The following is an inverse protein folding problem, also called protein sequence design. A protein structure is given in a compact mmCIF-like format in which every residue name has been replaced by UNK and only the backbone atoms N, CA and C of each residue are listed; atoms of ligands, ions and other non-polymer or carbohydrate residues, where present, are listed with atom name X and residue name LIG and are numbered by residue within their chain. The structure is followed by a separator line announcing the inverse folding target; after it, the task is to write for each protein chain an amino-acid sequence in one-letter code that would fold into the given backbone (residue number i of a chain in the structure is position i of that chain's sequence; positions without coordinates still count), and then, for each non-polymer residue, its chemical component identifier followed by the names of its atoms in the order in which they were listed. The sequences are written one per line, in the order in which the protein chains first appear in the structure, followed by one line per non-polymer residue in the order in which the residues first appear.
data_IF_875425690613
#
_entry.id   IF_875425690613
#
_cell.length_a   1.000
_cell.length_b   1.000
_cell.length_c   1.000
_cell.angle_alpha   90.00
_cell.angle_beta   90.00
_cell.angle_gamma   90.00
#
_symmetry.space_group_name_H-M   'P 1'
#
loop_
_entity.id
_entity.type
_entity.pdbx_description
1 polymer ?
#
# COMPACT_ATOMS: atom_id res chain seq x y z
N UNK A 1 -9.58 13.91 15.85
CA UNK A 1 -8.96 12.52 16.20
C UNK A 1 -9.28 11.67 14.99
N UNK A 2 -8.86 11.04 14.46
CA UNK A 2 -9.17 9.86 13.13
C UNK A 2 -9.72 8.97 13.99
N UNK A 3 -11.23 8.38 13.66
CA UNK A 3 -12.02 7.12 14.20
C UNK A 3 -11.17 6.02 14.09
N UNK A 4 -10.72 6.25 12.52
CA UNK A 4 -10.39 5.01 11.93
C UNK A 4 -8.75 4.29 12.77
N UNK A 5 -8.25 5.19 13.03
CA UNK A 5 -6.80 4.85 13.62
C UNK A 5 -6.45 3.60 14.25
N UNK A 6 -7.21 3.17 15.23
CA UNK A 6 -7.23 2.43 16.04
C UNK A 6 -7.77 0.83 15.42
N UNK A 7 -8.79 0.48 14.61
CA UNK A 7 -8.95 -0.10 13.58
C UNK A 7 -8.07 -0.72 12.72
N UNK A 8 -7.33 0.48 12.07
CA UNK A 8 -6.52 0.55 11.01
C UNK A 8 -4.67 -0.13 11.64
N UNK A 9 -4.55 -0.12 12.90
CA UNK A 9 -3.23 -0.50 13.95
C UNK A 9 -3.89 -1.41 13.78
N UNK A 10 -4.68 -2.20 14.20
CA UNK A 10 -4.96 -3.43 15.17
C UNK A 10 -4.94 -4.44 13.37
N UNK A 11 -5.26 -4.04 12.08
CA UNK A 11 -5.05 -4.91 11.10
C UNK A 11 -4.00 -4.69 10.37
N UNK A 12 -3.18 -3.64 10.64
CA UNK A 12 -1.93 -3.17 9.66
C UNK A 12 -1.65 -4.22 8.85
N UNK A 13 -0.56 -4.33 8.05
CA UNK A 13 0.12 -5.57 8.05
C UNK A 13 1.38 -5.00 8.48
N UNK A 14 2.53 -6.39 8.52
CA UNK A 14 3.37 -6.85 8.51
C UNK A 14 4.49 -6.17 7.43
N UNK A 15 5.14 -6.35 7.26
CA UNK A 15 5.86 -5.68 5.73
C UNK A 15 7.36 -6.42 5.94
N UNK A 16 7.67 -7.43 4.97
CA UNK A 16 8.88 -7.77 4.94
C UNK A 16 9.46 -7.43 4.25
N UNK A 17 10.38 -6.06 4.16
CA UNK A 17 10.78 -5.03 3.19
C UNK A 17 12.40 -5.63 2.63
N UNK A 18 12.39 -6.28 1.39
CA UNK A 18 13.74 -6.40 0.95
C UNK A 18 14.21 -5.26 0.80
N UNK A 19 15.76 -5.31 1.01
CA UNK A 19 16.88 -4.12 0.69
C UNK A 19 17.52 -4.34 -0.01
N UNK A 20 18.07 -3.86 -0.97
CA UNK A 20 19.26 -3.75 -1.69
C UNK A 20 20.90 -3.35 -0.46
N UNK A 21 21.68 -4.84 -0.84
CA UNK A 21 23.27 -4.30 -0.34
C UNK A 21 23.60 -3.04 -0.10
N UNK A 22 23.89 -2.29 -1.60
CA UNK A 22 24.82 -1.43 -1.30
C UNK A 22 23.54 -0.30 -1.64
N UNK A 23 22.68 0.21 -1.25
CA UNK A 23 21.63 1.03 -1.69
C UNK A 23 20.65 0.89 -0.73
N UNK A 24 20.14 0.12 0.19
CA UNK A 24 19.31 -0.16 1.10
C UNK A 24 18.18 0.82 1.77
N UNK A 25 19.18 1.67 1.79
CA UNK A 25 18.40 3.10 2.40
C UNK A 25 17.12 3.94 1.80
N UNK A 26 17.29 3.32 0.29
CA UNK A 26 16.55 3.80 -0.88
C UNK A 26 15.07 2.86 -0.68
N UNK A 27 15.27 1.79 -0.25
CA UNK A 27 14.58 0.79 -0.37
C UNK A 27 13.54 0.67 0.95
N UNK A 28 13.88 2.43 1.72
CA UNK A 28 13.00 2.13 3.18
C UNK A 28 11.84 3.14 2.87
N UNK A 29 10.85 2.43 3.15
CA UNK A 29 9.33 3.46 3.43
C UNK A 29 9.58 4.76 4.18
N UNK A 30 8.76 6.13 3.66
CA UNK A 30 8.88 7.57 3.92
C UNK A 30 7.47 7.92 3.94
N UNK A 31 7.70 9.15 5.23
CA UNK A 31 6.61 9.68 4.86
C UNK A 31 6.58 10.75 3.24
N UNK A 32 5.73 10.98 2.27
CA UNK A 32 5.31 12.09 1.18
C UNK A 32 6.38 13.00 1.38
N UNK A 33 6.23 13.29 2.44
CA UNK A 33 6.74 14.79 2.82
C UNK A 33 7.95 14.35 3.72
N UNK A 34 8.95 14.05 3.71
CA UNK A 34 9.68 13.57 4.63
C UNK A 34 10.83 14.82 4.34
N UNK A 35 10.72 15.62 3.58
CA UNK A 35 11.93 16.66 4.10
C UNK A 35 10.87 18.09 3.86
N UNK A 36 9.67 18.04 4.58
CA UNK A 36 8.99 18.69 4.90
C UNK A 36 8.26 19.55 4.16
N UNK A 37 7.96 18.70 2.96
CA UNK A 37 6.85 19.36 1.23
C UNK A 37 6.13 18.59 0.85
N UNK A 38 5.53 18.66 -0.13
CA UNK A 38 4.72 18.22 -0.78
C UNK A 38 4.90 17.79 -2.54
N UNK A 39 6.30 18.23 -2.86
CA UNK A 39 6.87 18.60 -3.95
C UNK A 39 7.34 16.66 -4.66
N UNK A 40 7.01 16.35 -5.49
CA UNK A 40 7.24 14.84 -6.12
C UNK A 40 9.25 14.97 -6.44
N UNK A 41 9.50 16.48 -7.51
CA UNK A 41 10.56 16.12 -8.32
C UNK A 41 11.93 16.57 -7.73
N UNK A 42 11.75 16.40 -6.05
CA UNK A 42 13.22 16.77 -5.39
C UNK A 42 13.17 15.69 -4.47
N UNK A 43 12.80 14.26 -4.21
CA UNK A 43 12.97 13.56 -3.20
C UNK A 43 14.48 13.05 -3.59
N UNK A 44 14.71 12.53 -4.71
CA UNK A 44 15.92 12.08 -4.58
C UNK A 44 17.04 12.71 -4.12
N UNK A 45 17.39 14.36 -4.82
CA UNK A 45 17.94 15.42 -4.25
C UNK A 45 17.67 15.44 -2.49
N UNK A 46 16.97 14.97 -1.94
CA UNK A 46 16.60 15.49 -0.77
C UNK A 46 16.87 14.01 0.19
N UNK A 47 16.58 13.51 -0.13
CA UNK A 47 17.07 11.63 0.66
C UNK A 47 17.96 12.14 0.85
N UNK A 48 19.35 12.05 0.82
CA UNK A 48 20.71 11.81 1.97
C UNK A 48 20.53 13.07 2.44
N UNK A 49 19.88 14.20 3.04
CA UNK A 49 19.33 15.24 3.91
C UNK A 49 18.48 14.92 4.99
N UNK A 50 17.57 14.14 4.66
CA UNK A 50 16.91 13.94 5.27
C UNK A 50 16.22 12.24 6.14
N UNK A 51 15.48 12.18 7.44
CA UNK A 51 15.80 10.99 7.76
C UNK A 51 14.47 10.14 7.24
N UNK A 52 14.47 9.24 7.13
CA UNK A 52 13.48 8.44 6.54
C UNK A 52 12.75 7.45 7.65
N UNK A 53 11.22 7.94 8.13
CA UNK A 53 10.54 7.69 9.19
C UNK A 53 9.46 6.53 8.48
N UNK A 54 9.79 5.27 8.78
CA UNK A 54 8.85 4.20 8.25
C UNK A 54 7.06 4.44 8.05
N UNK A 55 7.00 4.68 7.26
CA UNK A 55 5.27 5.61 7.59
C UNK A 55 4.48 4.49 6.26
N UNK A 56 2.98 4.50 6.54
CA UNK A 56 1.80 3.61 6.08
C UNK A 56 0.86 4.40 6.12
N UNK A 57 0.43 5.20 4.57
CA UNK A 57 -0.53 6.11 4.82
C UNK A 57 -2.10 4.56 4.76
N UNK A 58 -3.51 5.16 5.43
CA UNK A 58 -4.10 3.88 5.59
C UNK A 58 -5.47 5.10 5.48
N UNK A 59 -6.54 4.50 4.69
CA UNK A 59 -7.47 4.83 4.17
C UNK A 59 -9.00 3.67 4.93
N UNK A 60 -10.00 4.43 5.28
CA UNK A 60 -11.28 3.33 5.87
C UNK A 60 -12.76 3.48 4.82
N UNK A 61 -13.06 2.65 4.59
CA UNK A 61 -14.41 2.64 3.78
C UNK A 61 -15.36 1.38 4.77
N UNK A 62 -16.33 1.47 5.48
CA UNK A 62 -17.13 0.36 6.07
C UNK A 62 -18.29 0.01 5.01
N UNK A 63 -18.80 -1.27 5.21
CA UNK A 63 -20.23 -1.80 4.93
C UNK A 63 -20.70 -2.23 5.79
N UNK A 64 -22.14 -2.41 6.35
CA UNK A 64 -23.00 -3.39 6.94
C UNK A 64 -22.05 -4.84 7.22
N UNK A 65 -21.51 -4.71 6.52
CA UNK A 65 -20.51 -6.76 6.54
C UNK A 65 -19.26 -6.63 6.95
N UNK A 66 -18.67 -5.49 6.00
CA UNK A 66 -16.71 -5.61 6.03
C UNK A 66 -16.32 -4.17 5.95
N UNK A 67 -15.43 -3.80 7.07
CA UNK A 67 -14.31 -2.81 6.87
C UNK A 67 -12.84 -3.58 5.64
N UNK A 68 -12.96 -2.18 4.69
CA UNK A 68 -12.20 -2.13 3.93
C UNK A 68 -10.85 -0.89 4.25
N UNK A 69 -9.83 -1.85 4.17
CA UNK A 69 -8.52 -0.65 4.91
C UNK A 69 -7.30 -0.64 4.20
N UNK A 70 -7.59 0.50 3.10
CA UNK A 70 -6.51 0.39 2.52
C UNK A 70 -5.48 0.95 2.70
N UNK A 71 -4.07 0.38 2.50
CA UNK A 71 -2.48 0.48 2.74
C UNK A 71 -1.68 1.35 1.74
N UNK A 72 -1.05 2.77 1.57
CA UNK A 72 -0.50 2.98 0.91
C UNK A 72 1.43 3.00 1.58
N UNK A 73 2.35 2.18 0.59
CA UNK A 73 3.67 2.25 0.82
C UNK A 73 4.39 3.34 0.11
N UNK A 74 5.05 4.91 0.49
CA UNK A 74 5.68 5.06 -0.09
C UNK A 74 7.01 5.05 -0.28
N UNK A 75 8.01 5.12 -1.13
CA UNK A 75 9.40 5.20 -1.42
C UNK A 75 9.82 6.49 -1.69
N UNK A 76 11.25 7.19 -1.43
CA UNK A 76 11.73 8.26 -2.21
C UNK A 76 12.19 8.27 -3.77
N UNK A 77 11.81 7.03 -4.44
CA UNK A 77 12.37 6.66 -5.92
C UNK A 77 12.28 5.38 -5.70
N UNK A 78 11.60 4.91 -6.87
CA UNK A 78 12.44 3.63 -7.66
C UNK A 78 13.52 3.37 -8.79
N UNK A 79 14.38 2.84 -8.55
CA UNK A 79 16.00 2.70 -8.46
C UNK A 79 16.41 1.44 -9.11
N UNK A 80 17.79 1.42 -10.03
CA UNK A 80 18.65 0.76 -10.59
C UNK A 80 19.91 1.20 -10.21
N UNK A 81 20.63 -0.20 -9.58
CA UNK A 81 22.10 0.13 -9.38
C UNK A 81 22.96 1.13 -10.67
N UNK A 82 22.55 0.90 -11.59
CA UNK A 82 23.19 1.51 -12.69
C UNK A 82 21.78 2.42 -13.84
N UNK A 83 21.75 3.06 -13.34
CA UNK A 83 21.07 4.76 -14.19
C UNK A 83 21.32 4.32 -15.47
N UNK A 84 20.62 4.04 -16.33
CA UNK A 84 20.79 3.72 -17.85
C UNK A 84 19.52 4.69 -18.05
N UNK A 85 19.38 5.75 -18.90
CA UNK A 85 18.13 6.11 -19.39
C UNK A 85 17.15 5.99 -20.23
N UNK A 86 17.04 4.77 -19.67
CA UNK A 86 15.86 3.57 -20.12
C UNK A 86 14.90 3.21 -19.59
N UNK A 87 14.50 4.36 -18.59
CA UNK A 87 12.78 4.26 -17.83
C UNK A 87 13.35 2.82 -17.02
N UNK A 88 13.96 2.78 -15.97
CA UNK A 88 13.85 1.71 -15.13
C UNK A 88 14.29 2.50 -13.46
N UNK A 89 14.31 3.98 -13.24
CA UNK A 89 14.26 4.96 -12.50
C UNK A 89 13.65 5.92 -12.78
N UNK A 90 12.67 6.27 -11.16
CA UNK A 90 12.17 7.59 -11.27
C UNK A 90 11.43 8.22 -9.48
N UNK A 91 11.80 9.64 -9.50
CA UNK A 91 11.27 10.01 -8.08
C UNK A 91 10.55 9.43 -8.09
N UNK A 92 9.98 9.40 -6.56
CA UNK A 92 8.92 8.54 -5.45
C UNK A 92 8.64 7.48 -6.74
N UNK A 93 8.11 6.66 -5.39
CA UNK A 93 7.55 4.81 -6.05
C UNK A 93 6.73 4.77 -4.76
N UNK A 94 5.68 4.44 -4.96
CA UNK A 94 4.02 4.29 -4.58
C UNK A 94 3.09 2.94 -4.55
N UNK A 95 3.14 1.94 -3.83
CA UNK A 95 2.31 0.77 -3.63
C UNK A 95 1.46 0.77 -3.11
N UNK A 96 0.52 -0.18 -3.03
CA UNK A 96 -0.78 -0.51 -2.22
C UNK A 96 -1.29 -1.85 -2.11
N UNK A 97 -2.21 -1.61 -1.26
CA UNK A 97 -2.33 -3.18 -0.48
C UNK A 97 -4.19 -2.83 -0.30
N UNK A 98 -4.50 -3.29 0.68
CA UNK A 98 -5.91 -3.35 1.23
C UNK A 98 -6.63 -4.97 1.93
N UNK A 99 -6.72 -4.81 2.87
CA UNK A 99 -7.01 -5.64 3.75
C UNK A 99 -8.42 -5.50 3.70
N UNK A 100 -9.08 -6.61 3.98
CA UNK A 100 -10.92 -6.62 4.13
C UNK A 100 -10.92 -7.87 5.51
N UNK A 101 -11.57 -7.03 6.28
CA UNK A 101 -12.25 -7.55 7.08
C UNK A 101 -13.25 -8.15 7.54
N UNK A 102 -13.72 -9.54 7.79
CA UNK A 102 -15.60 -9.64 8.03
C UNK A 102 -15.69 -9.14 9.56
N UNK A 103 -16.85 -8.22 9.54
CA UNK A 103 -17.28 -7.60 11.03
C UNK A 103 -18.37 -9.01 11.42
N UNK A 104 -18.34 -9.88 10.79
CA UNK A 104 -19.25 -11.30 11.63
C UNK A 104 -18.29 -11.95 12.28
N UNK A 105 -16.70 -11.95 12.09
CA UNK A 105 -15.53 -12.90 12.64
C UNK A 105 -14.63 -12.03 13.24
N UNK A 106 -14.90 -10.59 13.10
CA UNK A 106 -14.01 -10.19 12.95
C UNK A 106 -12.36 -10.49 12.45
N UNK A 107 -12.46 -11.10 11.25
CA UNK A 107 -11.35 -12.16 10.54
C UNK A 107 -10.88 -11.43 9.74
N UNK A 108 -9.51 -11.18 9.06
CA UNK A 108 -8.95 -10.75 7.84
C UNK A 108 -9.58 -11.82 6.88
N UNK A 109 -10.44 -10.82 5.75
CA UNK A 109 -10.84 -12.55 4.61
C UNK A 109 -10.24 -12.19 3.42
N UNK A 110 -9.72 -11.12 2.99
CA UNK A 110 -9.14 -10.96 1.91
C UNK A 110 -7.81 -10.06 1.22
N UNK A 111 -7.14 -9.83 0.92
CA UNK A 111 -5.91 -9.27 1.25
C UNK A 111 -5.98 -8.88 -0.24
N UNK A 112 -5.38 -7.41 -1.19
CA UNK A 112 -5.34 -7.34 -2.39
C UNK A 112 -3.74 -6.76 -1.85
N UNK A 113 -2.86 -6.95 -3.43
CA UNK A 113 -1.56 -6.45 -3.37
C UNK A 113 -1.52 -6.02 -4.75
N UNK A 114 -0.79 -4.30 -4.54
CA UNK A 114 -0.85 -4.29 -6.06
C UNK A 114 1.32 -4.35 -5.86
N UNK A 115 1.27 -4.97 -7.24
CA UNK A 115 3.00 -5.03 -7.42
C UNK A 115 3.54 -4.12 -8.74
N UNK A 116 3.73 -2.72 -9.28
CA UNK A 116 3.72 -1.95 -10.29
C UNK A 116 2.06 -2.22 -11.00
N UNK A 117 2.11 -1.99 -12.17
CA UNK A 117 0.44 -2.16 -12.62
C UNK A 117 -0.63 -3.20 -12.46
N UNK A 118 -0.10 -4.17 -11.88
CA UNK A 118 -0.73 -5.57 -11.81
C UNK A 118 -1.25 -5.67 -10.40
N UNK A 119 -2.42 -5.46 -9.88
CA UNK A 119 -2.91 -5.63 -8.61
C UNK A 119 -2.96 -7.41 -8.55
N UNK A 120 -3.07 -7.91 -7.10
CA UNK A 120 -3.73 -9.51 -7.05
C UNK A 120 -4.41 -9.70 -5.85
N UNK A 121 -5.18 -10.81 -5.83
CA UNK A 121 -6.14 -11.09 -4.40
C UNK A 121 -5.42 -12.13 -3.99
N UNK A 122 -5.43 -12.28 -2.61
CA UNK A 122 -5.26 -13.49 -1.68
C UNK A 122 -6.40 -13.70 -0.42
N UNK A 123 -6.77 -14.92 -0.19
CA UNK A 123 -7.75 -15.36 0.71
C UNK A 123 -7.31 -15.94 2.08
N UNK A 124 -7.95 -15.72 2.71
CA UNK A 124 -8.03 -16.92 4.24
C UNK A 124 -8.28 -17.49 3.80
N UNK A 125 -7.48 -18.88 4.14
CA UNK A 125 -8.07 -20.28 3.93
C UNK A 125 -9.58 -20.56 4.26
N UNK A 126 -10.78 -21.06 3.23
CA UNK A 126 -11.57 -21.30 3.96
C UNK A 126 -12.86 -19.91 3.64
N UNK A 127 -12.26 -19.01 3.53
CA UNK A 127 -13.29 -17.49 3.77
C UNK A 127 -14.22 -17.70 2.39
N UNK A 128 -13.61 -18.64 0.97
CA UNK A 128 -15.07 -19.17 0.25
C UNK A 128 -15.04 -17.79 -1.07
N UNK A 129 -14.09 -17.01 -1.00
CA UNK A 129 -13.76 -16.52 -2.85
C UNK A 129 -13.74 -17.08 -3.29
N UNK A 130 -14.56 -16.87 -4.49
CA UNK A 130 -13.67 -17.39 -6.07
C UNK A 130 -13.43 -17.12 -7.11
N UNK A 131 -12.24 -17.10 -7.84
CA UNK A 131 -11.66 -15.99 -8.76
C UNK A 131 -12.26 -16.75 -10.08
N UNK A 132 -13.97 -15.75 -10.33
CA UNK A 132 -14.44 -15.42 -11.60
C UNK A 132 -13.63 -14.53 -12.70
N UNK A 133 -13.05 -13.39 -12.65
CA UNK A 133 -12.59 -12.56 -13.53
C UNK A 133 -11.13 -12.29 -13.18
N UNK A 134 -11.10 -12.44 -12.15
CA UNK A 134 -9.54 -12.31 -10.87
C UNK A 134 -9.13 -13.68 -10.39
N UNK A 135 -8.07 -14.24 -10.57
CA UNK A 135 -7.61 -15.38 -9.63
C UNK A 135 -7.03 -14.70 -8.79
N UNK A 136 -7.46 -15.72 -7.68
CA UNK A 136 -7.16 -15.58 -6.25
C UNK A 136 -5.21 -16.24 -6.52
N UNK A 137 -4.10 -15.54 -6.34
CA UNK A 137 -3.04 -16.19 -6.03
C UNK A 137 -2.08 -16.74 -4.67
N UNK A 138 -3.23 -17.18 -4.24
CA UNK A 138 -3.18 -18.22 -2.76
C UNK A 138 -3.23 -17.57 -1.54
N UNK A 139 -3.01 -18.56 -0.74
CA UNK A 139 -3.24 -18.09 0.97
C UNK A 139 -2.53 -17.01 1.18
N UNK A 140 -3.71 -16.10 2.31
CA UNK A 140 -2.72 -15.05 2.86
C UNK A 140 -1.68 -15.89 4.47
N UNK A 141 -0.63 -15.30 4.63
CA UNK A 141 -0.43 -15.39 5.94
C UNK A 141 -0.49 -14.61 6.53
N UNK A 142 -1.17 -15.09 8.01
CA UNK A 142 -1.70 -14.51 8.87
C UNK A 142 -0.77 -14.34 10.23
N UNK A 143 -0.38 -13.68 10.69
CA UNK A 143 0.60 -13.37 12.19
C UNK A 143 0.04 -12.67 13.42
N UNK A 144 0.53 -13.28 14.20
CA UNK A 144 -0.27 -12.52 15.60
C UNK A 144 0.74 -11.16 15.91
N UNK A 145 0.47 -10.26 17.22
CA UNK A 145 1.10 -8.56 17.46
C UNK A 145 2.29 -9.39 17.30
N UNK A 146 2.93 -10.72 17.88
CA UNK A 146 4.67 -10.67 17.74
C UNK A 146 5.36 -11.63 16.43
N UNK A 147 4.58 -11.38 15.46
CA UNK A 147 5.11 -11.64 14.04
C UNK A 147 4.94 -12.94 13.80
N UNK A 148 3.89 -13.63 14.90
CA UNK A 148 4.54 -15.28 14.50
C UNK A 148 3.25 -15.72 13.81
N UNK A 149 3.40 -16.50 12.65
CA UNK A 149 2.43 -17.25 11.86
C UNK A 149 1.50 -17.89 12.74
N UNK A 150 -0.37 -17.27 12.60
CA UNK A 150 -1.29 -17.54 13.27
C UNK A 150 -2.67 -17.34 12.57
N UNK A 151 -3.40 -18.66 12.29
CA UNK A 151 -4.74 -18.51 12.04
C UNK A 151 -5.13 -17.76 12.62
N UNK A 152 -5.75 -17.58 13.71
CA UNK A 152 -6.02 -16.38 14.38
C UNK A 152 -5.36 -14.65 14.47
N UNK A 153 -4.33 -14.63 13.69
CA UNK A 153 -3.70 -13.41 13.29
C UNK A 153 -4.29 -12.61 12.69
N UNK A 154 -4.49 -11.27 13.09
CA UNK A 154 -5.01 -9.87 12.71
C UNK A 154 -4.67 -9.15 11.71
N UNK A 155 -2.74 -8.99 11.57
CA UNK A 155 -2.27 -8.77 10.77
C UNK A 155 -1.70 -9.88 9.43
N UNK A 156 -1.77 -9.55 8.35
CA UNK A 156 -1.68 -9.68 6.67
C UNK A 156 -0.01 -9.32 6.74
N UNK A 157 0.86 -10.81 6.44
CA UNK A 157 2.11 -10.38 6.17
C UNK A 157 2.16 -10.31 4.50
N UNK A 158 2.88 -8.91 4.12
CA UNK A 158 3.23 -8.63 2.93
C UNK A 158 5.32 -8.57 2.40
N UNK A 159 5.38 -8.87 1.27
CA UNK A 159 6.66 -9.04 0.75
C UNK A 159 6.91 -7.76 0.04
N UNK A 160 7.65 -6.93 0.19
CA UNK A 160 7.79 -5.78 -0.47
C UNK A 160 9.26 -5.90 -1.40
N UNK A 161 9.26 -5.62 -2.92
CA UNK A 161 10.72 -5.90 -3.53
C UNK A 161 11.75 -4.66 -2.98
N UNK A 162 12.98 -5.12 -2.77
CA UNK A 162 13.98 -3.71 -3.36
C UNK A 162 13.76 -3.25 -4.86
N UNK A 163 14.31 -1.52 -4.62
CA UNK A 163 14.43 -1.42 -5.85
C UNK A 163 13.04 -0.61 -6.45
N UNK A 164 11.86 -1.51 -7.04
CA UNK A 164 10.45 -1.27 -7.50
C UNK A 164 9.13 -1.66 -7.15
N UNK A 165 9.50 -1.75 -5.46
CA UNK A 165 8.53 -1.95 -4.36
C UNK A 165 7.20 -2.88 -4.34
N UNK A 166 7.39 -3.64 -5.78
CA UNK A 166 6.06 -3.95 -5.76
C UNK A 166 5.71 -4.91 -4.73
N UNK A 167 4.32 -5.12 -4.17
CA UNK A 167 3.90 -5.27 -2.59
C UNK A 167 3.37 -7.10 -3.08
N UNK A 168 2.97 -8.22 -2.58
CA UNK A 168 3.25 -9.63 -2.36
C UNK A 168 2.37 -9.74 -1.75
N UNK A 169 1.59 -10.76 -1.55
CA UNK A 169 1.35 -11.69 0.08
C UNK A 169 2.86 -12.57 0.32
N UNK A 170 2.85 -13.12 1.39
CA UNK A 170 4.50 -13.31 2.18
C UNK A 170 4.08 -14.98 1.39
N UNK A 171 3.21 -15.34 1.09
CA UNK A 171 3.25 -16.97 0.58
C UNK A 171 2.94 -16.92 -0.85
N UNK A 172 3.06 -16.10 -1.29
CA UNK A 172 2.68 -15.81 -2.84
C UNK A 172 4.03 -16.06 -4.16
N UNK A 173 3.68 -16.55 -4.90
CA UNK A 173 4.86 -16.85 -6.13
C UNK A 173 6.11 -15.82 -6.22
N UNK A 174 5.47 -14.32 -5.93
CA UNK A 174 6.37 -13.36 -5.67
C UNK A 174 7.18 -12.99 -4.57
N UNK A 175 6.72 -13.74 -3.89
CA UNK A 175 7.61 -13.42 -2.39
C UNK A 175 8.96 -13.89 -2.72
N UNK A 176 9.61 -13.37 -2.31
CA UNK A 176 11.40 -13.74 -1.98
C UNK A 176 12.08 -13.73 -0.75
N UNK A 177 10.57 -14.06 0.64
CA UNK A 177 11.23 -13.96 1.54
C UNK A 177 10.60 -15.26 2.48
N UNK A 178 11.36 -16.26 3.24
CA UNK A 178 10.37 -17.13 3.89
C UNK A 178 10.31 -16.81 5.32
N UNK A 179 8.87 -17.37 5.99
CA UNK A 179 8.96 -17.04 7.40
C UNK A 179 9.12 -18.08 7.98
N UNK A 180 9.62 -18.45 9.32
CA UNK A 180 9.62 -19.28 10.66
C UNK A 180 8.00 -19.36 10.95
N UNK A 181 7.99 -20.90 11.47
CA UNK A 181 7.10 -20.64 12.73
C UNK A 181 7.37 -19.89 13.96
N UNK A 182 8.33 -19.49 14.09
CA UNK A 182 9.44 -18.55 15.09
C UNK A 182 8.73 -17.37 14.83
N UNK A 183 8.15 -16.80 13.33
CA UNK A 183 8.23 -15.12 13.08
C UNK A 183 9.38 -14.53 11.94
N UNK A 184 10.70 -15.29 12.55
CA UNK A 184 11.60 -14.98 11.48
C UNK A 184 11.68 -15.11 10.54
N UNK A 185 12.33 -13.77 9.51
CA UNK A 185 12.12 -13.29 8.03
C UNK A 185 13.29 -13.82 7.58
N UNK A 186 13.18 -14.81 6.44
CA UNK A 186 14.76 -14.97 6.11
C UNK A 186 14.55 -14.36 4.52
N UNK A 187 14.99 -12.99 3.78
CA UNK A 187 15.10 -12.75 2.38
C UNK A 187 16.41 -13.39 1.82
N UNK A 188 15.58 -13.80 0.33
CA UNK A 188 16.59 -14.01 -0.25
C UNK A 188 18.39 -12.78 -0.44
N UNK A 189 17.83 -11.59 0.19
CA UNK A 189 19.11 -10.90 0.28
C UNK A 189 19.06 -10.03 1.04
N UNK A 190 19.34 -8.96 1.66
CA UNK A 190 18.91 -8.03 3.05
C UNK A 190 17.65 -7.97 2.94
N UNK A 191 17.14 -7.62 4.18
CA UNK A 191 15.77 -6.95 4.88
C UNK A 191 15.50 -6.86 6.06
N UNK A 192 14.17 -5.85 5.84
CA UNK A 192 13.60 -5.47 7.31
C UNK A 192 11.91 -6.02 7.51
N UNK A 193 11.53 -6.17 8.61
CA UNK A 193 10.94 -6.51 9.20
C UNK A 193 9.96 -5.35 10.05
N UNK A 194 9.00 -5.13 9.19
CA UNK A 194 8.71 -3.94 9.84
C UNK A 194 7.26 -3.77 10.07
N UNK A 195 6.48 -3.93 11.19
CA UNK A 195 4.94 -3.69 12.07
C UNK A 195 4.70 -2.25 12.43
N UNK A 196 3.54 -2.15 12.70
CA UNK A 196 2.78 -0.96 12.82
C UNK A 196 3.37 -0.71 14.83
N UNK A 197 3.82 0.71 14.72
CA UNK A 197 3.92 1.09 15.86
C UNK A 197 2.45 0.72 16.71
N UNK A 198 3.07 0.89 18.04
CA UNK A 198 2.50 0.90 19.37
C UNK A 198 1.90 2.36 19.61
N UNK A 199 0.52 2.30 20.35
CA UNK A 199 0.66 3.07 20.92
C UNK A 199 1.53 4.28 21.72
N UNK A 200 2.11 5.20 21.31
CA UNK A 200 2.97 6.71 21.74
C UNK A 200 4.46 5.60 21.81
N UNK A 201 5.20 4.62 20.47
CA UNK A 201 5.95 4.18 20.20
C UNK A 201 6.59 4.82 19.37
N UNK A 202 7.52 5.63 19.60
CA UNK A 202 8.45 6.55 18.89
C UNK A 202 9.11 5.24 17.49
N UNK A 203 9.03 6.08 16.71
CA UNK A 203 9.21 5.70 15.18
C UNK A 203 10.47 6.61 14.38
N UNK A 204 11.48 5.58 14.23
CA UNK A 204 12.68 6.36 13.98
C UNK A 204 13.41 5.81 12.91
N UNK A 205 14.51 6.36 11.64
CA UNK A 205 15.35 5.38 10.19
C UNK A 205 15.67 4.34 11.25
N UNK A 206 15.13 3.06 10.67
CA UNK A 206 15.77 1.68 11.03
C UNK A 206 17.51 1.44 10.77
N UNK A 207 18.30 1.35 11.03
CA UNK A 207 19.87 1.08 10.34
C UNK A 207 19.58 -0.48 9.91
N UNK A 208 20.12 -0.04 8.63
CA UNK A 208 20.25 -1.21 7.76
C UNK A 208 20.65 -2.62 8.42
N UNK A 209 19.95 -3.37 8.09
CA UNK A 209 20.39 -4.98 8.86
C UNK A 209 19.75 -5.22 10.14
N UNK A 210 18.75 -4.13 10.40
CA UNK A 210 18.12 -4.52 12.02
C UNK A 210 17.62 -6.01 12.41
N UNK A 211 17.78 -7.01 13.06
CA UNK A 211 17.44 -8.03 12.88
C UNK A 211 16.15 -8.35 13.71
N UNK A 212 15.66 -7.33 14.25
CA UNK A 212 14.27 -7.55 14.92
C UNK A 212 13.16 -6.76 14.21
N UNK A 213 11.76 -7.08 14.41
CA UNK A 213 10.78 -6.20 14.34
C UNK A 213 11.28 -4.12 14.06
N UNK A 214 10.67 -3.76 13.05
CA UNK A 214 11.19 -2.36 13.32
C UNK A 214 9.66 -1.44 13.25
N UNK A 215 9.63 -0.48 14.08
CA UNK A 215 7.92 -0.18 14.25
C UNK A 215 8.12 1.22 12.61
N UNK A 216 6.71 1.03 12.27
CA UNK A 216 6.28 1.84 11.51
C UNK A 216 5.19 3.12 11.82
N UNK A 217 5.07 3.89 11.58
CA UNK A 217 3.79 5.30 12.03
C UNK A 217 2.78 4.67 10.54
N UNK A 218 1.59 5.37 11.33
CA UNK A 218 0.36 5.08 10.19
C UNK A 218 0.15 6.49 10.53
N UNK A 219 -0.48 7.01 9.15
CA UNK A 219 -1.11 8.40 8.86
C UNK A 219 -2.20 7.92 7.85
N UNK A 220 -3.28 8.99 8.32
CA UNK A 220 -4.84 9.28 7.53
C UNK A 220 -4.26 9.50 6.41
N UNK A 221 -5.02 8.78 5.48
CA UNK A 221 -4.80 9.15 3.58
C UNK A 221 -6.57 10.31 3.97
N UNK A 222 -7.35 10.11 4.71
CA UNK A 222 -8.47 10.92 4.74
C UNK A 222 -8.19 12.40 5.28
N UNK A 223 -7.06 12.40 6.06
CA UNK A 223 -6.72 13.62 6.94
C UNK A 223 -5.90 14.68 6.60
N UNK A 224 -4.93 14.05 5.70
CA UNK A 224 -3.65 14.48 5.47
C UNK A 224 -3.94 14.70 3.78
N UNK A 225 -3.62 13.55 2.93
CA UNK A 225 -3.84 13.35 1.12
C UNK A 225 -4.95 13.28 0.49
N UNK A 226 -5.93 12.77 1.11
CA UNK A 226 -7.44 13.06 0.20
C UNK A 226 -7.94 14.86 0.49
N UNK A 227 -7.64 15.52 1.58
CA UNK A 227 -7.96 16.58 2.59
C UNK A 227 -6.82 17.94 1.35
N UNK A 228 -5.10 17.74 1.20
CA UNK A 228 -4.62 18.07 0.50
C UNK A 228 -4.83 18.11 -1.14
N UNK A 229 -5.91 16.93 -1.55
CA UNK A 229 -6.15 16.91 -2.98
C UNK A 229 -7.36 17.56 -3.16
N UNK A 230 -8.18 17.64 -2.44
CA UNK A 230 -9.19 18.77 -2.46
C UNK A 230 -9.22 19.97 -2.20
N UNK A 231 -7.91 20.53 -1.84
CA UNK A 231 -7.04 21.70 -1.48
C UNK A 231 -6.73 22.42 -3.33
N UNK A 232 -6.30 21.09 -4.03
CA UNK A 232 -5.81 21.21 -4.96
C UNK A 232 -4.17 21.22 -5.25
N UNK A 233 -3.40 21.09 -4.00
CA UNK A 233 -1.91 20.72 -2.90
C UNK A 233 -1.20 19.56 -3.64
N UNK A 234 -1.59 18.75 -4.16
CA UNK A 234 -1.26 17.50 -4.70
C UNK A 234 -1.13 17.50 -5.77
N UNK A 235 -2.00 18.19 -7.47
CA UNK A 235 -1.69 17.45 -8.45
C UNK A 235 -1.10 18.56 -9.29
N UNK A 236 -0.39 18.25 -10.07
CA UNK A 236 0.75 18.96 -11.10
C UNK A 236 2.18 19.00 -11.15
N UNK A 237 3.01 19.85 -11.83
CA UNK A 237 4.34 20.46 -11.96
C UNK A 237 4.45 21.11 -10.35
N UNK A 238 5.78 20.10 -10.14
CA UNK A 238 6.09 20.33 -8.60
C UNK A 238 5.31 20.09 -7.34
N UNK A 239 4.45 19.05 -7.44
CA UNK A 239 3.13 18.74 -6.45
C UNK A 239 3.78 17.22 -6.15
N UNK A 240 3.29 16.35 -5.52
CA UNK A 240 3.18 15.28 -5.06
C UNK A 240 3.05 14.43 -6.46
N UNK A 241 1.88 14.65 -7.04
CA UNK A 241 1.07 13.59 -8.12
C UNK A 241 0.62 14.10 -9.07
N UNK A 242 0.51 13.11 -10.20
CA UNK A 242 0.21 13.73 -11.78
C UNK A 242 -0.84 12.79 -12.63
N UNK A 243 -0.92 12.66 -13.97
CA UNK A 243 -1.59 11.79 -14.76
C UNK A 243 -2.85 12.03 -14.41
N UNK A 244 -3.71 12.86 -14.26
CA UNK A 244 -5.10 13.21 -14.31
C UNK A 244 -6.10 12.74 -14.82
N UNK A 245 -6.72 11.46 -14.33
CA UNK A 245 -8.16 10.63 -15.03
C UNK A 245 -9.70 11.14 -14.17
N UNK A 246 -10.66 11.24 -14.81
CA UNK A 246 -12.25 11.38 -14.02
C UNK A 246 -12.30 10.20 -13.23
N UNK A 247 -12.46 9.90 -12.20
CA UNK A 247 -13.10 8.75 -11.19
C UNK A 247 -14.81 9.42 -11.15
N UNK A 248 -15.20 8.90 -11.20
CA UNK A 248 -16.91 9.19 -10.64
C UNK A 248 -17.90 7.68 -10.76
N UNK A 249 -18.38 7.62 -9.63
CA UNK A 249 -19.52 6.41 -9.07
C UNK A 249 -20.66 7.48 -8.63
N UNK A 250 -21.62 6.97 -7.69
CA UNK A 250 -22.36 7.66 -7.08
C UNK A 250 -22.31 8.10 -5.53
N UNK A 251 -21.13 8.50 -5.64
CA UNK A 251 -20.88 9.04 -4.25
C UNK A 251 -19.65 10.26 -4.55
N UNK A 252 -18.60 9.98 -5.12
CA UNK A 252 -17.69 10.65 -5.63
C UNK A 252 -17.36 10.76 -7.02
N UNK A 253 -17.27 12.26 -6.95
CA UNK A 253 -16.69 12.98 -8.29
C UNK A 253 -15.44 12.90 -8.22
N UNK A 254 -14.37 12.64 -8.71
CA UNK A 254 -13.12 13.27 -8.90
C UNK A 254 -11.77 13.75 -9.73
N UNK A 255 -11.06 14.20 -9.96
CA UNK A 255 -10.02 14.08 -10.78
C UNK A 255 -8.55 13.27 -9.96
N UNK A 256 -8.89 12.25 -10.40
CA UNK A 256 -8.25 10.98 -9.74
C UNK A 256 -6.73 11.26 -10.55
N UNK A 257 -5.49 11.59 -9.47
CA UNK A 257 -3.75 11.55 -9.59
C UNK A 257 -3.91 9.74 -10.01
N UNK A 258 -2.91 9.79 -10.98
CA UNK A 258 -2.59 8.52 -11.11
C UNK A 258 -1.44 7.93 -10.84
N UNK A 259 0.01 8.24 -10.61
CA UNK A 259 0.75 8.29 -10.57
C UNK A 259 2.04 9.88 -9.43
N UNK A 260 2.80 8.99 -8.70
CA UNK A 260 3.48 10.05 -8.29
C UNK A 260 4.22 11.28 -9.32
N UNK A 261 4.65 12.14 -9.34
CA UNK A 261 5.55 13.43 -10.05
C UNK A 261 7.05 12.73 -10.68
N UNK A 262 7.28 12.52 -11.52
CA UNK A 262 8.53 12.44 -11.47
C UNK A 262 9.04 13.01 -13.31
N UNK A 263 9.75 13.68 -13.00
CA UNK A 263 10.31 14.88 -14.15
C UNK A 263 11.63 13.85 -14.23
N UNK A 264 12.18 13.39 -13.44
CA UNK A 264 13.91 12.53 -13.59
C UNK A 264 13.50 11.37 -14.23
N UNK A 265 14.15 11.07 -15.54
CA UNK A 265 14.13 9.53 -16.22
C UNK A 265 12.97 8.77 -15.86
N UNK A 266 12.12 9.48 -15.96
CA UNK A 266 10.90 8.56 -16.03
C UNK A 266 9.92 8.72 -18.22
N UNK A 267 11.19 9.87 -18.61
CA UNK A 267 11.19 9.76 -20.02
C UNK A 267 9.73 10.09 -20.55
N UNK A 268 9.83 10.76 -21.99
CA UNK A 268 9.12 10.68 -23.07
C UNK A 268 7.81 9.22 -22.56
N UNK A 269 8.10 8.55 -22.59
CA UNK A 269 7.27 6.75 -23.09
C UNK A 269 7.12 6.36 -21.33
N UNK A 270 7.69 6.64 -20.53
CA UNK A 270 7.64 6.35 -19.17
C UNK A 270 6.81 5.41 -19.28
N UNK A 271 6.63 3.89 -18.94
CA UNK A 271 5.74 2.63 -18.22
C UNK A 271 5.86 2.65 -17.08
N UNK A 272 6.57 3.08 -15.94
CA UNK A 272 6.91 2.55 -14.87
C UNK A 272 7.18 3.94 -14.21
N UNK A 273 6.38 4.34 -12.99
CA UNK A 273 5.69 5.41 -12.19
C UNK A 273 5.25 4.93 -11.28
N UNK A 274 5.52 5.56 -9.82
CA UNK A 274 4.93 5.07 -8.43
C UNK A 274 3.53 5.15 -8.81
N UNK A 275 2.97 4.37 -7.94
CA UNK A 275 1.21 4.64 -8.16
C UNK A 275 1.04 5.74 -6.78
N UNK A 276 0.04 6.04 -7.27
CA UNK A 276 -0.74 7.12 -6.17
C UNK A 276 -1.87 6.37 -5.35
N UNK A 277 -2.09 6.58 -4.13
CA UNK A 277 -2.60 6.23 -2.84
C UNK A 277 -4.11 6.06 -3.15
N UNK A 278 -4.29 6.82 -4.78
CA UNK A 278 -5.90 6.90 -4.93
C UNK A 278 -6.15 5.83 -5.93
N UNK A 279 -5.17 5.50 -7.01
CA UNK A 279 -5.19 4.22 -8.16
C UNK A 279 -5.44 3.16 -7.94
N UNK A 280 -6.03 2.77 -7.13
CA UNK A 280 -5.60 1.20 -6.53
C UNK A 280 -7.08 0.44 -7.54
N UNK A 281 -7.04 -0.44 -8.09
CA UNK A 281 -7.13 -1.60 -8.82
C UNK A 281 -7.09 -2.77 -9.43
N UNK A 282 -7.50 -4.02 -9.63
CA UNK A 282 -6.60 -4.71 -10.47
C UNK A 282 -5.71 -4.72 -11.36
N UNK A 283 -6.34 -3.56 -12.14
CA UNK A 283 -5.10 -3.20 -13.41
C UNK A 283 -5.69 -1.77 -13.48
N UNK A 284 -4.37 -1.13 -14.29
CA UNK A 284 -4.63 -0.15 -14.56
C UNK A 284 -5.69 0.73 -15.99
N UNK A 285 -6.50 0.16 -16.20
CA UNK A 285 -7.37 0.46 -17.17
C UNK A 285 -8.01 1.61 -17.01
N UNK A 286 -8.31 2.62 -17.58
CA UNK A 286 -8.99 3.58 -17.71
C UNK A 286 -10.75 3.42 -18.22
N UNK A 287 -11.13 3.87 -16.52
CA UNK A 287 -12.52 3.47 -15.98
C UNK A 287 -12.80 2.76 -14.80
N UNK A 288 -11.52 1.61 -14.59
CA UNK A 288 -11.90 0.71 -13.45
C UNK A 288 -10.46 1.28 -12.41
N UNK A 289 -9.57 2.08 -12.51
CA UNK A 289 -8.56 2.68 -12.01
C UNK A 289 -9.44 3.45 -10.82
N UNK A 290 -9.12 2.93 -9.47
CA UNK A 290 -9.57 3.96 -8.30
C UNK A 290 -10.40 2.94 -7.54
N UNK A 291 -11.13 2.11 -8.59
CA UNK A 291 -12.24 1.21 -8.08
C UNK A 291 -12.13 0.52 -6.70
N UNK A 292 -10.96 -0.04 -6.77
CA UNK A 292 -10.74 -0.51 -5.07
C UNK A 292 -10.76 0.54 -4.07
N UNK A 293 -10.07 1.74 -4.49
CA UNK A 293 -9.74 2.71 -2.96
C UNK A 293 -11.59 3.05 -3.31
N UNK A 294 -12.84 3.52 -3.93
CA UNK A 294 -13.66 4.21 -3.40
C UNK A 294 -14.83 3.67 -3.52
N UNK A 295 -14.84 2.33 -4.12
CA UNK A 295 -15.80 1.55 -4.38
C UNK A 295 -15.07 -0.23 -4.20
N UNK A 296 -14.85 -0.17 -3.60
CA UNK A 296 -14.06 -1.74 -3.27
C UNK A 296 -15.14 -2.74 -2.97
N UNK A 297 -16.26 -2.62 -2.15
CA UNK A 297 -17.51 -3.75 -1.71
C UNK A 297 -17.97 -4.15 -3.37
N UNK A 298 -18.01 -2.61 -4.20
CA UNK A 298 -18.69 -3.78 -5.79
C UNK A 298 -17.82 -4.20 -6.25
N UNK A 299 -16.67 -3.52 -5.93
CA UNK A 299 -15.28 -3.71 -7.32
C UNK A 299 -14.58 -5.61 -7.21
N UNK A 300 -14.95 -5.83 -5.95
CA UNK A 300 -14.54 -7.16 -5.45
C UNK A 300 -16.18 -8.39 -5.72
N UNK A 301 -17.27 -7.80 -5.81
CA UNK A 301 -18.25 -8.30 -5.89
C UNK A 301 -18.23 -8.53 -7.80
N UNK A 302 -17.48 -7.62 -8.63
CA UNK A 302 -17.63 -7.48 -9.95
C UNK A 302 -16.49 -8.47 -10.53
N UNK A 303 -15.32 -8.82 -9.78
CA UNK A 303 -14.46 -9.45 -10.28
C UNK A 303 -13.69 -11.24 -9.71
N UNK A 304 -14.42 -11.06 -8.32
CA UNK A 304 -14.56 -12.44 -7.21
C UNK A 304 -15.68 -12.64 -7.58
N UNK A 305 -16.14 -14.26 -6.94
CA UNK A 305 -17.51 -14.52 -6.44
C UNK A 305 -17.01 -14.05 -5.24
N UNK A 306 -17.77 -13.27 -4.55
CA UNK A 306 -18.00 -13.16 -2.48
C UNK A 306 -18.92 -14.16 -1.80
N UNK A 307 -17.87 -14.62 -0.51
CA UNK A 307 -19.43 -15.05 0.22
C UNK A 307 -20.34 -14.09 0.76
N UNK A 308 -21.21 -14.78 0.83
CA UNK A 308 -22.28 -14.40 1.45
C UNK A 308 -22.68 -13.91 2.77
N UNK A 309 -23.16 -12.95 3.94
CA UNK A 309 -23.45 -11.83 3.04
C UNK A 309 -22.69 -10.63 2.97
N UNK A 310 -22.43 -10.10 1.92
CA UNK A 310 -21.66 -8.57 1.09
C UNK A 310 -22.63 -7.96 1.14
N UNK A 311 -22.22 -6.80 1.44
CA UNK A 311 -23.08 -5.67 1.75
C UNK A 311 -22.24 -4.55 0.71
N UNK A 312 -22.78 -4.08 -0.41
CA UNK A 312 -22.89 -2.83 -1.11
C UNK A 312 -22.65 -1.62 -0.96
N UNK A 313 -23.42 -1.04 0.48
CA UNK A 313 -23.95 -0.31 1.49
C UNK A 313 -23.40 0.18 2.22
N UNK A 314 -22.36 1.29 1.97
CA UNK A 314 -21.62 1.99 2.39
C UNK A 314 -22.06 3.22 4.33
N UNK A 315 -21.59 2.46 5.48
CA UNK A 315 -22.18 2.81 6.53
C UNK A 315 -20.99 4.07 6.95
N UNK A 316 -20.08 3.86 6.19
CA UNK A 316 -18.25 5.02 6.72
C UNK A 316 -17.81 5.21 4.65
N UNK A 317 -17.56 6.64 4.62
CA UNK A 317 -17.17 7.03 3.38
C UNK A 317 -16.97 8.20 3.74
N UNK A 318 -15.67 8.42 3.85
CA UNK A 318 -15.13 9.66 4.14
C UNK A 318 -14.47 10.64 3.36
N UNK A 319 -14.90 9.97 1.51
CA UNK A 319 -14.63 10.73 0.54
C UNK A 319 -15.34 11.27 -0.50
N UNK A 320 -17.14 10.90 0.08
CA UNK A 320 -17.98 12.35 -0.28
C UNK A 320 -18.40 13.64 -1.19
N UNK A 321 -18.76 14.05 -1.86
CA UNK A 321 -18.59 14.86 -2.03
C UNK A 321 -19.84 15.54 -1.81
N UNK A 322 -19.71 16.53 -0.34
CA UNK A 322 -20.67 17.51 -0.11
C UNK A 322 -20.68 18.75 -1.28
#
# INVERSE_FOLDING_TARGET
MDGALGLARHYAPWVLQETHPTGGRQDLPAPVDFDGNLNGDDNWQNLPNYELLPTLYYAHVETATHHFLTFHIFHPRDWEPIDLPLHLTHEGDGENLQVVVSKASDDVVLLFTQAHYRGGAYEKPGAGFGGEREHLRGPILLVDDEGRPSRTGTHAAVFVEAKGHGIYGALGEGSRVVVSPEGAARFSRDGLVLRPARDGEAVAEPPLGSVGPVPYRLESTTAKLWLALRRGELVGKGHLLDGVVPYEDSRVRVALPRYHEGNRLSGPFGPDRGISPFAVDFSWKTGTLGSLFFDPARRYAEVLSVPQPWSLEYINYPFATH
#
